data_IF_192942160174
#
_entry.id   IF_192942160174
#
_cell.length_a   1.000
_cell.length_b   1.000
_cell.length_c   1.000
_cell.angle_alpha   90.00
_cell.angle_beta   90.00
_cell.angle_gamma   90.00
#
_symmetry.space_group_name_H-M   'P 1'
#
loop_
_entity.id
_entity.type
_entity.pdbx_description
1 polymer ?
#
# COMPACT_ATOMS: atom_id res chain seq x y z
N UNK A 1 21.33 3.35 44.44
CA UNK A 1 21.20 3.33 42.96
C UNK A 1 20.55 3.88 41.92
N UNK A 2 21.93 4.81 41.70
CA UNK A 2 21.21 5.67 40.46
C UNK A 2 21.21 5.16 39.00
N UNK A 3 20.37 4.66 38.62
CA UNK A 3 20.10 4.46 37.11
C UNK A 3 20.80 5.12 36.33
N UNK A 4 21.49 4.80 35.10
CA UNK A 4 22.66 5.48 34.65
C UNK A 4 21.45 6.28 33.56
N UNK A 5 21.52 7.36 33.06
CA UNK A 5 21.11 7.76 31.76
C UNK A 5 20.62 7.00 31.14
N UNK A 6 21.85 5.97 30.20
CA UNK A 6 21.44 5.09 29.30
C UNK A 6 20.61 3.93 29.48
N UNK A 7 20.44 3.51 30.80
CA UNK A 7 19.71 2.42 31.09
C UNK A 7 18.54 2.82 31.72
N UNK A 8 18.04 4.06 31.51
CA UNK A 8 16.53 4.57 31.74
C UNK A 8 15.86 4.92 30.54
N UNK A 9 16.87 4.43 29.84
CA UNK A 9 16.42 4.87 28.21
C UNK A 9 16.17 3.35 27.45
N UNK A 10 16.92 2.62 28.02
CA UNK A 10 16.84 1.16 27.17
C UNK A 10 15.63 0.93 28.21
N UNK A 11 15.46 1.24 29.71
CA UNK A 11 14.09 0.51 30.61
C UNK A 11 12.57 1.43 29.58
N UNK A 12 12.76 2.25 29.31
CA UNK A 12 11.68 3.20 28.68
C UNK A 12 11.45 2.05 27.49
N UNK A 13 12.39 1.76 26.05
CA UNK A 13 12.13 0.82 25.35
C UNK A 13 12.17 -0.48 25.45
N UNK A 14 12.63 -0.71 26.89
CA UNK A 14 12.22 -2.16 26.89
C UNK A 14 10.91 -2.57 27.06
N UNK A 15 10.16 -3.55 26.30
CA UNK A 15 8.77 -4.20 26.47
C UNK A 15 8.87 -4.74 27.90
N UNK A 16 7.19 -3.64 28.07
CA UNK A 16 6.66 -4.68 29.79
C UNK A 16 6.85 -5.69 29.83
N UNK A 17 7.86 -5.97 30.98
CA UNK A 17 8.30 -7.75 31.46
C UNK A 17 7.36 -8.47 32.04
N UNK A 18 5.82 -7.99 31.79
CA UNK A 18 4.56 -8.68 31.67
C UNK A 18 4.41 -9.49 30.37
N UNK A 19 4.92 -9.27 29.38
CA UNK A 19 4.74 -9.80 28.16
C UNK A 19 5.94 -10.55 27.30
N UNK A 20 6.46 -11.63 27.82
CA UNK A 20 7.34 -12.14 27.42
C UNK A 20 6.76 -13.00 26.08
N UNK A 21 6.68 -13.01 25.27
CA UNK A 21 6.20 -12.96 23.83
C UNK A 21 6.75 -14.34 23.93
N UNK A 22 6.67 -15.60 23.31
CA UNK A 22 7.22 -16.91 23.04
C UNK A 22 8.19 -16.87 21.67
N UNK A 23 8.73 -17.49 22.01
CA UNK A 23 10.10 -17.64 20.84
C UNK A 23 9.33 -17.79 19.31
N UNK A 24 8.44 -18.83 19.51
CA UNK A 24 7.76 -18.83 18.11
C UNK A 24 7.10 -17.61 17.17
N UNK A 25 6.98 -16.78 18.09
CA UNK A 25 5.68 -15.63 17.73
C UNK A 25 6.84 -14.23 18.05
N UNK A 26 8.23 -14.35 18.00
CA UNK A 26 9.18 -13.68 17.83
C UNK A 26 9.30 -13.18 16.73
N UNK A 27 9.52 -13.66 16.09
CA UNK A 27 9.72 -13.14 14.12
C UNK A 27 8.33 -12.22 13.74
N UNK A 28 7.15 -12.73 14.00
CA UNK A 28 5.73 -12.26 13.90
C UNK A 28 5.77 -10.55 14.58
N UNK A 29 5.81 -10.97 15.81
CA UNK A 29 6.20 -9.55 16.59
C UNK A 29 7.07 -8.80 16.18
N UNK A 30 8.06 -8.93 15.83
CA UNK A 30 9.20 -7.70 14.85
C UNK A 30 8.69 -7.21 13.72
N UNK A 31 8.24 -7.78 13.01
CA UNK A 31 7.37 -7.67 11.63
C UNK A 31 6.27 -6.81 12.29
N UNK A 32 5.35 -6.88 13.24
CA UNK A 32 4.59 -6.18 13.78
C UNK A 32 4.89 -4.46 14.39
N UNK A 33 5.98 -4.50 14.60
CA UNK A 33 6.40 -3.21 14.49
C UNK A 33 6.79 -2.47 13.45
N UNK A 34 6.79 -3.04 11.88
CA UNK A 34 7.43 -2.42 11.20
C UNK A 34 6.21 -2.70 10.17
N UNK A 35 4.86 -2.37 9.62
CA UNK A 35 3.93 -3.19 8.97
C UNK A 35 4.69 -2.59 7.59
N UNK A 36 5.27 -1.70 7.08
CA UNK A 36 5.84 -1.32 5.78
C UNK A 36 6.45 -2.45 5.01
N UNK A 37 7.17 -3.28 5.99
CA UNK A 37 7.73 -4.86 5.43
C UNK A 37 7.01 -5.80 4.88
N UNK A 38 5.89 -5.71 5.71
CA UNK A 38 5.00 -6.26 4.82
C UNK A 38 4.39 -6.46 3.26
N UNK A 39 4.68 -5.29 2.49
CA UNK A 39 4.64 -4.74 1.43
C UNK A 39 5.77 -5.17 0.36
N UNK A 40 7.14 -5.38 0.93
CA UNK A 40 8.40 -6.01 0.79
C UNK A 40 7.92 -7.63 0.38
N UNK A 41 7.66 -8.24 1.81
CA UNK A 41 7.25 -9.80 1.94
C UNK A 41 5.59 -9.78 0.41
N UNK A 42 5.39 -9.05 0.52
CA UNK A 42 4.24 -9.81 -0.89
C UNK A 42 5.12 -9.48 -2.15
N UNK A 43 6.01 -8.30 -2.04
CA UNK A 43 6.38 -8.94 -3.33
C UNK A 43 7.48 -10.24 -3.95
N UNK A 44 8.14 -10.54 -2.65
CA UNK A 44 9.17 -11.26 -2.71
C UNK A 44 8.09 -12.71 -2.93
N UNK A 45 7.14 -12.65 -2.16
CA UNK A 45 6.43 -13.94 -2.05
C UNK A 45 5.55 -13.78 -3.15
N UNK A 46 5.20 -12.92 -4.10
CA UNK A 46 4.99 -12.75 -5.41
C UNK A 46 5.75 -13.44 -6.24
N UNK A 47 6.86 -13.10 -6.31
CA UNK A 47 7.85 -13.40 -7.72
C UNK A 47 8.59 -15.14 -7.61
N UNK A 48 8.40 -15.34 -5.94
CA UNK A 48 9.09 -16.71 -5.60
C UNK A 48 8.57 -17.48 -5.52
N UNK A 49 7.03 -17.30 -5.48
CA UNK A 49 5.66 -18.61 -5.20
C UNK A 49 5.14 -19.14 -6.44
N UNK A 50 5.23 -19.42 -7.31
CA UNK A 50 4.64 -19.99 -8.22
C UNK A 50 2.88 -20.45 -8.59
N UNK A 51 2.32 -20.87 -7.34
CA UNK A 51 1.43 -21.04 -6.78
C UNK A 51 0.57 -19.57 -6.60
N UNK A 52 1.21 -18.37 -6.63
CA UNK A 52 0.49 -16.74 -6.61
C UNK A 52 0.92 -16.47 -7.92
N UNK A 53 2.35 -16.45 -8.36
CA UNK A 53 2.24 -15.34 -9.89
C UNK A 53 1.67 -16.18 -11.05
N UNK A 54 1.58 -17.17 -11.03
CA UNK A 54 1.67 -18.39 -12.14
C UNK A 54 -0.59 -18.04 -12.41
N UNK A 55 -0.96 -18.47 -11.75
CA UNK A 55 -2.53 -18.21 -11.70
C UNK A 55 -2.89 -16.82 -11.70
N UNK A 56 -2.63 -15.67 -10.82
CA UNK A 56 -2.41 -14.34 -10.96
C UNK A 56 -2.08 -13.39 -12.22
N UNK A 57 -1.07 -14.13 -13.22
CA UNK A 57 -0.57 -13.77 -14.46
C UNK A 57 -1.40 -14.44 -15.85
N UNK A 58 -2.00 -15.28 -15.50
CA UNK A 58 -3.15 -16.51 -16.43
C UNK A 58 -4.40 -15.58 -16.53
N UNK A 59 -4.97 -15.15 -15.52
CA UNK A 59 -6.11 -14.11 -15.45
C UNK A 59 -5.85 -12.72 -15.84
N UNK A 60 -4.75 -12.25 -15.96
CA UNK A 60 -4.18 -10.49 -16.24
C UNK A 60 -4.29 -10.90 -17.92
N UNK A 61 -3.01 -11.85 -18.43
CA UNK A 61 -2.47 -12.20 -19.80
C UNK A 61 -2.90 -11.22 -21.08
N UNK A 62 -4.67 -11.72 -21.12
CA UNK A 62 -5.18 -11.21 -21.69
C UNK A 62 -5.87 -9.70 -21.66
N UNK A 63 -5.98 -9.10 -21.04
CA UNK A 63 -6.18 -8.36 -20.86
C UNK A 63 -5.12 -7.18 -21.07
N UNK A 64 -3.95 -7.58 -20.38
CA UNK A 64 -2.44 -7.15 -20.44
C UNK A 64 -2.22 -7.11 -22.22
N UNK A 65 -2.19 -8.02 -22.94
CA UNK A 65 -2.18 -8.07 -24.06
C UNK A 65 -2.93 -7.30 -24.85
N UNK A 66 -4.09 -7.49 -24.85
CA UNK A 66 -5.67 -6.11 -25.50
C UNK A 66 -4.69 -4.66 -25.37
N UNK A 67 -4.25 -4.41 -23.74
CA UNK A 67 -3.99 -3.08 -23.54
C UNK A 67 -2.31 -2.90 -24.17
N UNK A 68 -1.45 -3.72 -24.14
CA UNK A 68 -0.45 -3.51 -24.64
C UNK A 68 -0.34 -3.40 -26.28
N UNK A 69 -1.65 -3.99 -27.09
CA UNK A 69 -1.57 -3.50 -28.52
C UNK A 69 -1.83 -2.02 -28.54
N UNK A 70 -3.25 -1.82 -28.05
CA UNK A 70 -3.93 -0.35 -28.03
C UNK A 70 -2.80 0.70 -27.53
N UNK A 71 -2.00 0.30 -26.31
CA UNK A 71 -0.97 1.06 -25.67
C UNK A 71 0.13 1.51 -27.27
N UNK A 72 0.63 0.45 -27.78
CA UNK A 72 1.41 0.58 -28.89
C UNK A 72 0.82 1.65 -30.09
N UNK A 73 -0.36 1.40 -30.29
CA UNK A 73 -1.42 1.84 -31.83
C UNK A 73 -1.19 3.43 -31.23
N UNK A 74 -1.48 4.08 -29.57
CA UNK A 74 -1.76 5.03 -29.44
C UNK A 74 -0.33 5.66 -28.74
N UNK A 75 0.72 4.97 -28.97
CA UNK A 75 1.86 5.63 -28.85
C UNK A 75 2.50 6.28 -29.62
N UNK A 76 2.19 5.00 -30.88
CA UNK A 76 2.86 5.72 -32.35
C UNK A 76 2.25 6.83 -32.85
N UNK A 77 0.81 6.64 -32.54
CA UNK A 77 -0.17 7.96 -32.71
C UNK A 77 0.29 9.26 -32.73
N UNK A 78 0.39 9.15 -30.97
CA UNK A 78 0.75 10.55 -30.47
C UNK A 78 2.07 10.82 -30.30
N UNK A 79 3.12 10.20 -30.19
CA UNK A 79 4.13 10.29 -29.82
C UNK A 79 5.04 11.70 -30.16
N UNK A 80 5.10 11.48 -31.50
CA UNK A 80 5.17 12.69 -32.33
C UNK A 80 4.83 14.14 -32.28
N UNK A 81 3.50 14.12 -31.72
CA UNK A 81 2.42 15.40 -31.94
C UNK A 81 2.64 15.78 -30.05
N UNK A 82 2.82 14.93 -29.24
CA UNK A 82 3.42 14.98 -27.80
C UNK A 82 4.49 15.62 -27.58
N UNK A 83 5.19 14.98 -28.57
CA UNK A 83 7.13 15.37 -28.63
C UNK A 83 6.60 16.99 -28.47
N UNK A 84 6.34 17.46 -30.22
CA UNK A 84 6.42 18.86 -30.20
C UNK A 84 5.48 19.74 -29.79
N UNK A 85 4.66 18.95 -28.86
CA UNK A 85 3.33 20.17 -27.74
C UNK A 85 4.37 20.34 -27.05
N UNK A 86 5.07 19.33 -26.04
CA UNK A 86 6.11 19.51 -25.14
C UNK A 86 7.25 20.40 -25.40
N UNK A 87 7.92 20.20 -26.67
CA UNK A 87 8.93 21.27 -27.45
C UNK A 87 8.19 22.83 -27.20
N UNK A 88 7.03 22.71 -27.44
CA UNK A 88 6.90 24.05 -27.81
C UNK A 88 6.04 24.94 -26.57
N UNK A 89 5.59 24.01 -25.96
CA UNK A 89 5.50 24.47 -24.40
C UNK A 89 6.62 24.75 -23.70
N UNK A 90 7.62 24.12 -23.76
CA UNK A 90 9.22 24.22 -22.50
C UNK A 90 9.88 25.29 -23.25
N UNK A 91 9.69 25.53 -24.62
CA UNK A 91 10.57 26.56 -25.30
C UNK A 91 9.69 28.14 -25.29
N UNK A 92 8.75 28.23 -24.43
CA UNK A 92 7.85 29.04 -23.95
C UNK A 92 7.95 29.48 -22.66
N UNK A 93 8.20 28.56 -21.86
CA UNK A 93 8.09 28.93 -20.62
C UNK A 93 9.58 29.55 -19.86
N UNK A 94 9.57 30.46 -19.15
CA UNK A 94 11.10 31.18 -19.02
C UNK A 94 11.97 30.23 -17.95
N UNK A 95 10.73 29.80 -17.09
CA UNK A 95 11.27 28.91 -15.89
C UNK A 95 12.06 27.82 -15.93
N UNK A 96 11.66 27.08 -17.75
CA UNK A 96 12.56 26.09 -17.41
C UNK A 96 13.44 26.21 -18.73
N UNK A 97 13.34 27.21 -19.49
CA UNK A 97 14.40 27.42 -20.82
C UNK A 97 15.79 27.80 -19.88
N UNK A 98 16.00 27.95 -18.50
CA UNK A 98 17.49 27.90 -17.67
C UNK A 98 17.89 26.29 -17.46
N UNK A 99 17.15 25.38 -17.98
CA UNK A 99 17.59 23.85 -18.44
C UNK A 99 18.14 24.24 -19.36
N UNK A 100 19.22 24.54 -20.33
CA UNK A 100 20.11 24.46 -21.18
C UNK A 100 20.82 23.41 -21.33
N UNK A 101 20.41 22.54 -22.41
CA UNK A 101 21.36 21.60 -22.75
C UNK A 101 21.24 20.16 -21.81
N UNK A 102 21.08 18.96 -22.25
CA UNK A 102 21.47 17.39 -21.84
C UNK A 102 21.74 17.03 -20.50
N UNK A 103 21.67 18.25 -19.83
CA UNK A 103 22.21 17.79 -18.04
C UNK A 103 20.92 17.18 -17.42
N UNK A 104 20.44 16.37 -16.84
CA UNK A 104 19.66 16.52 -15.56
C UNK A 104 20.15 15.54 -14.42
N UNK A 105 20.38 16.92 -13.34
CA UNK A 105 20.70 16.33 -11.80
C UNK A 105 22.33 16.03 -12.45
N UNK A 106 23.22 17.16 -13.37
CA UNK A 106 24.87 16.84 -13.65
C UNK A 106 24.69 15.25 -14.57
N UNK A 107 24.18 14.36 -14.61
CA UNK A 107 24.51 13.84 -15.92
C UNK A 107 23.27 14.09 -17.40
N UNK A 108 24.79 13.80 -18.73
CA UNK A 108 24.05 13.50 -19.86
C UNK A 108 23.50 12.70 -20.05
N UNK A 109 21.79 12.94 -19.83
CA UNK A 109 21.10 11.84 -20.43
C UNK A 109 20.89 11.64 -21.98
N UNK A 110 21.25 10.21 -22.52
CA UNK A 110 21.25 10.23 -23.61
C UNK A 110 19.87 10.65 -24.77
N UNK A 111 19.13 11.64 -24.37
CA UNK A 111 18.04 12.00 -24.93
C UNK A 111 18.06 13.15 -24.65
N UNK A 112 16.95 14.25 -25.19
CA UNK A 112 16.86 15.72 -25.32
C UNK A 112 15.47 15.28 -23.89
N UNK A 113 16.00 16.55 -22.89
CA UNK A 113 14.52 16.37 -22.09
C UNK A 113 13.51 16.33 -21.98
N UNK A 114 13.15 17.28 -23.84
CA UNK A 114 11.74 16.54 -24.42
C UNK A 114 11.04 15.53 -24.63
N UNK A 115 12.13 14.94 -25.12
CA UNK A 115 12.23 12.90 -25.13
C UNK A 115 11.48 12.22 -23.92
N UNK A 116 12.34 12.37 -22.66
CA UNK A 116 12.42 12.28 -21.76
C UNK A 116 10.91 12.49 -21.02
N UNK A 117 10.58 13.77 -21.02
CA UNK A 117 9.13 14.20 -20.37
C UNK A 117 7.81 13.74 -21.81
N UNK A 118 7.85 13.23 -22.63
CA UNK A 118 7.07 13.09 -23.77
C UNK A 118 6.82 11.32 -23.28
N UNK A 119 8.09 10.73 -23.13
CA UNK A 119 8.11 9.10 -22.36
C UNK A 119 7.42 9.13 -21.13
N UNK A 120 7.52 9.80 -20.21
CA UNK A 120 7.13 9.75 -19.10
C UNK A 120 5.84 10.35 -18.72
N UNK A 121 5.20 11.02 -20.28
CA UNK A 121 3.98 11.40 -20.26
C UNK A 121 3.04 10.18 -20.70
N UNK A 122 3.40 9.31 -21.84
CA UNK A 122 3.06 8.30 -22.39
C UNK A 122 2.90 7.19 -21.69
N UNK A 123 4.35 6.79 -20.61
CA UNK A 123 3.74 6.32 -19.77
C UNK A 123 2.62 5.90 -18.58
N UNK A 124 2.34 6.98 -18.57
CA UNK A 124 1.30 7.38 -17.58
C UNK A 124 -0.19 6.95 -18.26
N UNK A 125 -0.17 7.60 -19.64
CA UNK A 125 -1.14 7.19 -20.65
C UNK A 125 -1.55 5.94 -20.60
N UNK A 126 -0.29 4.82 -21.00
CA UNK A 126 -0.46 3.52 -21.24
C UNK A 126 -0.79 2.81 -19.65
N UNK A 127 -0.55 3.46 -18.61
CA UNK A 127 -0.76 2.75 -17.69
C UNK A 127 -2.46 2.86 -17.28
N UNK A 128 -2.77 4.18 -17.70
CA UNK A 128 -4.08 4.07 -17.86
C UNK A 128 -4.96 3.26 -18.62
N UNK A 129 -4.33 2.92 -19.83
CA UNK A 129 -5.25 1.99 -20.74
C UNK A 129 -5.17 0.30 -20.34
N UNK A 130 -3.50 0.02 -19.83
CA UNK A 130 -3.74 -1.32 -19.47
C UNK A 130 -4.38 -0.99 -17.78
N UNK A 131 -4.83 -0.35 -17.21
CA UNK A 131 -5.69 -0.14 -15.83
C UNK A 131 -6.98 -0.04 -16.57
N UNK A 132 -7.73 0.40 -17.64
CA UNK A 132 -8.87 0.11 -17.93
C UNK A 132 -8.87 -1.57 -18.50
N UNK A 133 -7.76 -1.97 -19.14
CA UNK A 133 -8.29 -3.14 -19.93
C UNK A 133 -7.89 -4.39 -19.27
N UNK A 134 -7.27 -4.32 -17.80
CA UNK A 134 -7.12 -5.13 -17.04
C UNK A 134 -8.26 -5.04 -15.46
N UNK A 135 -9.34 -3.81 -15.21
CA UNK A 135 -9.81 -3.50 -14.28
C UNK A 135 -11.01 -4.63 -13.56
N UNK A 136 -11.56 -5.27 -14.19
CA UNK A 136 -11.78 -6.76 -14.13
C UNK A 136 -10.90 -7.78 -13.42
N UNK A 137 -10.51 -8.01 -14.62
CA UNK A 137 -9.39 -9.51 -13.88
C UNK A 137 -8.57 -9.00 -13.14
N UNK A 138 -8.04 -7.91 -12.88
CA UNK A 138 -6.58 -7.30 -12.20
C UNK A 138 -7.49 -7.74 -10.52
N UNK A 139 -9.05 -7.47 -10.57
CA UNK A 139 -9.69 -7.71 -9.15
C UNK A 139 -9.69 -9.07 -9.00
N UNK A 140 -10.17 -9.72 -9.60
CA UNK A 140 -10.09 -10.99 -9.31
C UNK A 140 -8.50 -11.95 -9.52
N UNK A 141 -7.81 -11.35 -10.22
CA UNK A 141 -6.30 -11.98 -9.65
C UNK A 141 -6.02 -11.36 -7.81
N UNK A 142 -6.55 -10.32 -7.83
CA UNK A 142 -5.96 -9.96 -6.36
C UNK A 142 -6.67 -10.70 -4.99
N UNK A 143 -8.11 -11.08 -5.70
CA UNK A 143 -8.47 -12.00 -4.71
C UNK A 143 -8.30 -13.45 -4.58
N UNK A 144 -7.68 -13.71 -5.99
CA UNK A 144 -7.13 -15.24 -5.37
C UNK A 144 -5.84 -15.01 -5.06
N UNK A 145 -5.14 -13.86 -5.34
CA UNK A 145 -3.56 -13.96 -4.85
C UNK A 145 -3.84 -13.61 -3.14
N UNK A 146 -4.75 -13.42 -2.67
CA UNK A 146 -5.15 -13.38 -1.05
C UNK A 146 -5.14 -14.94 -0.36
N UNK A 147 -6.24 -15.63 -1.15
CA UNK A 147 -6.69 -16.66 -0.74
C UNK A 147 -6.03 -17.90 -0.72
N UNK A 148 -5.06 -17.62 -1.86
CA UNK A 148 -3.40 -18.83 -2.17
C UNK A 148 -3.08 -18.29 -1.04
N UNK A 149 -2.28 -17.29 -0.60
CA UNK A 149 -1.37 -16.91 0.64
C UNK A 149 -2.41 -17.30 1.91
N UNK A 150 -3.16 -17.25 2.27
CA UNK A 150 -3.74 -17.72 3.16
C UNK A 150 -3.88 -19.19 3.44
N UNK A 151 -4.49 -20.14 1.88
CA UNK A 151 -4.29 -21.14 2.01
C UNK A 151 -2.88 -21.85 2.24
N UNK A 152 -1.93 -20.81 1.68
CA UNK A 152 -0.58 -21.86 1.68
C UNK A 152 0.41 -21.85 3.29
N UNK A 153 -1.18 -21.13 4.09
CA UNK A 153 -0.30 -21.27 5.41
C UNK A 153 -0.87 -22.40 6.09
N UNK A 154 -1.83 -23.18 5.43
CA UNK A 154 -2.26 -24.51 6.46
C UNK A 154 -3.24 -24.40 7.15
N UNK A 155 -3.80 -23.27 7.62
CA UNK A 155 -4.70 -22.66 8.26
C UNK A 155 -6.15 -23.25 8.47
N UNK A 156 -7.07 -24.04 9.04
CA UNK A 156 -8.19 -23.78 8.78
C UNK A 156 -8.87 -22.85 8.70
N UNK A 157 -10.44 -22.95 8.87
CA UNK A 157 -10.98 -21.85 9.03
C UNK A 157 -11.24 -21.26 10.51
N UNK A 158 -10.91 -22.35 11.12
CA UNK A 158 -11.25 -22.10 12.69
C UNK A 158 -10.14 -21.24 13.25
N UNK A 159 -8.83 -21.21 12.64
CA UNK A 159 -7.58 -19.90 12.64
C UNK A 159 -7.90 -18.63 12.86
N UNK A 160 -8.99 -18.23 12.21
CA UNK A 160 -9.59 -16.95 12.45
C UNK A 160 -10.78 -16.69 13.47
N UNK A 161 -10.42 -16.42 14.74
CA UNK A 161 -11.00 -16.04 15.91
C UNK A 161 -12.13 -15.18 15.92
N UNK A 162 -13.11 -14.76 16.36
CA UNK A 162 -13.79 -13.46 17.07
C UNK A 162 -12.95 -12.41 16.79
N UNK A 163 -13.05 -11.22 16.90
CA UNK A 163 -12.47 -10.03 17.32
C UNK A 163 -12.48 -9.96 19.14
N UNK A 164 -11.01 -9.99 19.81
CA UNK A 164 -10.50 -9.84 21.26
C UNK A 164 -9.98 -8.42 20.93
N UNK A 165 -10.40 -7.37 22.06
CA UNK A 165 -10.00 -6.28 22.21
C UNK A 165 -8.53 -6.33 22.75
N UNK A 166 -7.48 -6.12 22.08
CA UNK A 166 -6.01 -5.90 23.15
C UNK A 166 -5.85 -4.99 24.06
N UNK A 167 -6.29 -3.91 24.14
CA UNK A 167 -5.94 -2.51 24.60
C UNK A 167 -7.00 -2.60 26.11
N UNK A 168 -6.57 -2.38 27.36
CA UNK A 168 -7.53 -2.27 29.08
C UNK A 168 -8.37 -1.18 28.53
N UNK A 169 -7.75 -0.13 27.95
CA UNK A 169 -9.17 1.28 27.75
C UNK A 169 -9.15 1.46 25.99
N UNK A 170 -10.04 0.59 25.26
CA UNK A 170 -9.90 1.29 23.72
C UNK A 170 -10.20 2.45 23.24
N UNK A 171 -10.16 3.06 22.54
CA UNK A 171 -10.26 4.28 22.19
C UNK A 171 -11.94 4.23 22.00
N UNK A 172 -12.81 5.63 22.57
CA UNK A 172 -13.89 6.06 21.76
C UNK A 172 -13.91 6.43 20.65
N UNK A 173 -14.35 5.60 19.41
CA UNK A 173 -14.47 5.97 18.33
C UNK A 173 -15.89 6.11 17.88
N UNK A 174 -16.42 6.98 17.37
CA UNK A 174 -17.95 7.40 16.75
C UNK A 174 -17.53 6.72 15.22
N UNK A 175 -18.52 5.88 15.04
CA UNK A 175 -18.54 4.74 13.95
C UNK A 175 -19.06 6.02 12.58
N UNK A 176 -19.68 6.56 12.77
CA UNK A 176 -20.80 7.55 11.49
C UNK A 176 -19.66 8.71 11.02
N UNK A 177 -19.02 9.10 12.22
CA UNK A 177 -17.65 10.02 11.63
C UNK A 177 -16.62 9.41 11.18
N UNK A 178 -16.38 8.48 11.68
CA UNK A 178 -15.43 7.29 11.29
C UNK A 178 -15.63 6.77 9.60
N UNK A 179 -16.74 5.97 9.16
CA UNK A 179 -17.32 5.53 7.50
C UNK A 179 -16.85 6.83 7.22
N UNK A 180 -17.53 8.11 7.84
CA UNK A 180 -17.83 9.38 6.64
C UNK A 180 -16.59 10.00 6.12
N UNK A 181 -15.16 9.42 7.31
CA UNK A 181 -13.64 9.66 6.66
C UNK A 181 -13.16 9.21 5.88
N UNK A 182 -13.30 7.68 5.87
CA UNK A 182 -13.19 6.47 5.23
C UNK A 182 -13.33 6.82 3.47
N UNK A 183 -14.95 7.12 4.03
CA UNK A 183 -15.56 7.00 2.29
C UNK A 183 -15.09 8.33 2.10
N UNK A 184 -14.92 9.58 2.56
CA UNK A 184 -14.28 10.61 1.93
C UNK A 184 -13.02 10.92 1.35
N UNK A 185 -12.20 10.02 2.23
CA UNK A 185 -10.65 9.45 1.46
C UNK A 185 -10.43 8.70 0.50
N UNK A 186 -11.41 7.89 0.43
CA UNK A 186 -11.68 6.58 -0.94
C UNK A 186 -12.59 7.17 -1.72
N UNK A 187 -13.78 7.96 -2.08
CA UNK A 187 -14.62 8.81 -2.90
C UNK A 187 -14.13 9.92 -2.84
N UNK A 188 -13.09 10.41 -2.58
CA UNK A 188 -12.20 11.88 -2.79
C UNK A 188 -11.83 12.09 -4.01
N UNK A 189 -12.09 11.85 -4.91
CA UNK A 189 -11.26 11.66 -6.03
C UNK A 189 -11.19 13.65 -6.43
N UNK A 190 -12.38 14.44 -6.02
CA UNK A 190 -12.29 15.60 -6.65
C UNK A 190 -11.85 16.25 -5.38
N UNK A 191 -12.00 16.78 -3.89
CA UNK A 191 -11.12 16.66 -3.11
C UNK A 191 -9.96 16.67 -2.76
N UNK A 192 -9.31 15.28 -3.05
CA UNK A 192 -8.20 14.90 -3.08
C UNK A 192 -7.37 15.63 -4.48
N UNK A 193 -8.04 15.78 -5.57
CA UNK A 193 -7.88 16.65 -6.97
C UNK A 193 -7.31 17.89 -6.30
N UNK A 194 -8.27 18.63 -5.56
CA UNK A 194 -8.42 19.93 -5.58
C UNK A 194 -7.07 20.41 -4.39
N UNK A 195 -6.73 19.43 -3.16
CA UNK A 195 -5.85 19.61 -2.24
C UNK A 195 -4.43 18.98 -3.32
N UNK A 196 -4.39 18.08 -3.87
CA UNK A 196 -3.52 18.05 -4.54
C UNK A 196 -2.83 19.17 -5.37
N UNK A 197 -4.07 19.86 -6.23
CA UNK A 197 -3.76 20.73 -7.10
C UNK A 197 -3.09 21.92 -6.24
N UNK A 198 -3.08 22.45 -5.45
CA UNK A 198 -3.13 23.25 -4.46
C UNK A 198 -2.16 23.28 -3.61
N UNK A 199 -2.01 21.57 -3.26
CA UNK A 199 -0.37 21.20 -2.49
C UNK A 199 0.43 22.09 -3.25
N UNK A 200 0.27 21.65 -4.70
CA UNK A 200 1.71 20.88 -6.17
C UNK A 200 1.98 22.41 -6.62
N UNK A 201 0.77 23.59 -6.70
CA UNK A 201 1.22 24.84 -7.14
C UNK A 201 2.43 25.10 -7.15
N UNK A 202 3.18 25.14 -5.50
CA UNK A 202 4.59 25.42 -4.98
C UNK A 202 5.46 24.51 -5.20
N UNK A 203 5.08 22.78 -5.46
CA UNK A 203 5.79 22.02 -5.44
C UNK A 203 6.11 21.06 -7.15
N UNK A 204 5.79 22.31 -8.08
CA UNK A 204 5.27 21.73 -9.54
C UNK A 204 6.92 21.10 -10.41
N UNK A 205 7.92 21.84 -9.52
CA UNK A 205 9.43 21.28 -10.21
C UNK A 205 9.74 20.03 -10.02
N UNK A 206 9.78 18.90 -8.88
CA UNK A 206 9.40 17.77 -8.58
C UNK A 206 8.90 16.48 -8.84
N UNK A 207 9.57 15.90 -9.55
CA UNK A 207 8.81 14.81 -10.36
C UNK A 207 8.69 13.64 -8.88
N UNK A 208 7.52 13.13 -9.22
CA UNK A 208 7.00 11.84 -7.87
C UNK A 208 6.39 12.35 -7.00
N UNK A 209 6.82 14.11 -6.48
CA UNK A 209 5.74 14.84 -5.30
C UNK A 209 4.55 14.28 -5.38
N UNK A 210 3.44 14.53 -6.60
CA UNK A 210 2.45 14.11 -6.43
C UNK A 210 2.38 12.41 -6.49
N UNK A 211 2.77 11.88 -6.36
CA UNK A 211 2.45 10.58 -5.77
C UNK A 211 3.03 10.00 -4.62
N UNK A 212 3.74 10.78 -4.07
CA UNK A 212 4.29 11.12 -2.58
C UNK A 212 2.82 11.35 -1.78
N UNK A 213 2.82 12.59 -2.28
CA UNK A 213 1.16 13.35 -1.50
C UNK A 213 0.40 12.34 -2.11
N UNK A 214 -0.47 11.91 -2.98
CA UNK A 214 -1.41 11.02 -3.07
C UNK A 214 -1.26 9.64 -1.89
N UNK A 215 -0.31 9.12 -1.77
CA UNK A 215 -0.37 8.00 -1.41
C UNK A 215 -0.69 8.40 0.39
N UNK A 216 -0.07 9.65 0.65
CA UNK A 216 -0.02 10.09 2.18
C UNK A 216 -1.90 10.05 2.62
N UNK A 217 -2.31 10.85 1.66
CA UNK A 217 -3.85 10.80 1.63
C UNK A 217 -4.58 9.85 1.85
N UNK A 218 -4.53 8.95 0.58
CA UNK A 218 -4.78 7.51 0.49
C UNK A 218 -4.42 6.44 1.53
N UNK A 219 -3.28 6.83 2.14
CA UNK A 219 -2.97 5.53 3.02
C UNK A 219 -3.25 4.28 3.94
N UNK A 220 -4.42 5.31 4.69
CA UNK A 220 -5.24 4.77 5.76
C UNK A 220 -6.93 3.82 4.63
N UNK A 221 -7.27 4.60 3.82
CA UNK A 221 -8.12 4.10 3.09
C UNK A 221 -7.35 2.83 2.05
N UNK A 222 -5.75 2.89 1.66
CA UNK A 222 -6.01 1.44 1.04
C UNK A 222 -5.40 0.39 2.18
N UNK A 223 -4.65 0.63 3.21
CA UNK A 223 -4.39 -0.47 4.34
C UNK A 223 -6.27 -1.28 4.62
N UNK A 224 -6.65 -0.07 4.69
CA UNK A 224 -8.30 -0.47 5.47
C UNK A 224 -8.87 -1.24 4.08
N UNK A 225 -8.95 -0.59 2.75
CA UNK A 225 -9.30 -1.78 1.84
C UNK A 225 -8.22 -3.12 1.62
N UNK A 226 -7.36 -2.82 2.13
CA UNK A 226 -6.35 -4.37 1.94
C UNK A 226 -6.50 -5.35 2.93
N UNK A 227 -7.34 -4.88 3.96
CA UNK A 227 -7.52 -5.61 5.17
C UNK A 227 -9.22 -6.39 5.03
N UNK A 228 -9.94 -5.43 4.28
CA UNK A 228 -11.51 -6.31 4.43
C UNK A 228 -11.94 -7.51 4.57
N UNK A 229 -10.90 -8.70 4.05
CA UNK A 229 -10.87 -9.69 4.01
C UNK A 229 -10.56 -10.19 5.26
N UNK A 230 -9.75 -9.29 5.90
CA UNK A 230 -9.52 -9.88 7.07
C UNK A 230 -10.54 -10.16 8.42
N UNK A 231 -11.09 -8.56 8.37
CA UNK A 231 -12.49 -8.29 8.77
C UNK A 231 -13.69 -9.21 8.97
N UNK A 232 -13.50 -9.43 7.13
CA UNK A 232 -14.86 -10.27 6.91
C UNK A 232 -14.48 -11.55 7.54
N UNK A 233 -13.40 -12.22 7.01
CA UNK A 233 -13.08 -13.80 7.68
C UNK A 233 -13.25 -13.72 9.46
N UNK A 234 -13.06 -12.63 10.17
CA UNK A 234 -13.23 -12.74 11.61
C UNK A 234 -14.85 -12.22 11.90
N UNK A 235 -15.58 -12.05 10.82
CA UNK A 235 -16.81 -11.14 11.22
C UNK A 235 -17.00 -10.13 12.30
N UNK A 236 -16.22 -9.13 11.74
CA UNK A 236 -15.72 -8.02 12.62
C UNK A 236 -16.64 -6.97 12.10
N UNK A 237 -18.03 -6.56 13.19
CA UNK A 237 -18.83 -5.28 12.90
C UNK A 237 -18.07 -4.60 13.07
N UNK A 238 -18.64 -3.02 11.66
CA UNK A 238 -18.45 -2.20 11.85
C UNK A 238 -17.61 -1.06 13.19
N UNK A 239 -18.43 -1.09 14.14
CA UNK A 239 -17.64 -0.78 15.30
C UNK A 239 -16.33 -1.29 15.23
N UNK A 240 -16.03 -2.83 15.43
CA UNK A 240 -14.85 -3.75 16.14
C UNK A 240 -14.09 -3.08 15.10
N UNK A 241 -14.33 -3.26 13.68
CA UNK A 241 -13.27 -2.44 12.15
C UNK A 241 -12.61 -1.11 13.41
N UNK A 242 -13.52 -0.51 13.11
CA UNK A 242 -13.09 1.30 13.87
C UNK A 242 -12.29 1.44 14.78
N UNK A 243 -12.59 0.61 15.76
CA UNK A 243 -11.91 0.38 17.10
C UNK A 243 -10.39 -0.51 16.71
N UNK A 244 -10.70 -1.43 15.88
CA UNK A 244 -9.03 -2.08 15.89
C UNK A 244 -8.02 -1.28 15.05
N UNK A 245 -8.62 -0.57 13.92
CA UNK A 245 -8.35 -0.05 12.51
C UNK A 245 -7.47 1.61 13.63
N UNK A 246 -8.34 2.41 14.52
CA UNK A 246 -7.64 3.26 15.69
C UNK A 246 -6.57 2.98 16.58
N UNK A 247 -6.61 1.99 17.04
CA UNK A 247 -5.79 1.63 17.95
C UNK A 247 -4.11 1.36 17.27
N UNK A 248 -4.48 0.73 15.76
CA UNK A 248 -3.34 0.66 15.21
C UNK A 248 -2.98 1.68 14.09
N UNK A 249 -4.00 3.21 14.28
CA UNK A 249 -3.72 3.70 13.04
C UNK A 249 -2.49 4.02 12.04
N UNK A 250 -1.27 4.40 12.76
CA UNK A 250 0.08 4.76 12.39
C UNK A 250 0.35 3.21 11.72
N UNK A 251 0.03 2.00 11.86
CA UNK A 251 0.64 0.71 11.40
C UNK A 251 -0.26 0.79 10.13
N UNK A 252 -1.49 1.27 10.17
CA UNK A 252 -2.09 1.35 8.95
C UNK A 252 -1.78 2.13 8.06
N UNK A 253 -1.19 3.55 8.57
CA UNK A 253 -1.25 4.43 7.89
C UNK A 253 0.36 4.34 7.10
N UNK A 254 1.35 4.02 7.83
CA UNK A 254 2.72 3.27 7.21
C UNK A 254 2.95 2.16 6.48
N UNK A 255 1.77 1.28 6.37
CA UNK A 255 1.67 0.21 5.42
C UNK A 255 1.05 0.80 4.39
N UNK A 256 -0.40 1.48 4.77
CA UNK A 256 -1.26 1.70 3.25
C UNK A 256 -0.03 2.68 2.34
N UNK A 257 0.16 3.75 2.97
CA UNK A 257 1.37 4.81 2.70
C UNK A 257 2.24 3.73 1.70
N UNK A 258 2.76 3.37 2.30
CA UNK A 258 3.99 2.48 1.41
C UNK A 258 3.36 1.07 -0.03
N UNK A 259 1.83 0.89 0.65
CA UNK A 259 1.28 0.19 -0.51
C UNK A 259 0.93 1.47 -1.76
N UNK A 260 0.52 2.20 -1.31
CA UNK A 260 0.03 3.19 -2.16
C UNK A 260 1.23 4.41 -3.34
N UNK A 261 1.63 4.10 -2.76
CA UNK A 261 3.20 4.86 -3.28
C UNK A 261 3.53 3.96 -4.29
N UNK A 262 3.71 2.68 -4.10
CA UNK A 262 3.64 1.81 -4.90
C UNK A 262 3.08 0.93 -5.95
N UNK A 263 1.77 1.17 -5.96
CA UNK A 263 1.12 1.54 -6.85
C UNK A 263 0.56 2.42 -7.84
N UNK A 264 0.92 3.76 -7.10
CA UNK A 264 1.14 5.11 -7.39
C UNK A 264 2.07 4.96 -8.89
N UNK A 265 3.05 3.86 -8.94
CA UNK A 265 4.19 3.92 -10.29
C UNK A 265 3.53 3.67 -11.47
N UNK A 266 3.57 4.25 -12.17
CA UNK A 266 3.41 4.09 -14.03
C UNK A 266 3.30 2.16 -14.12
N UNK A 267 2.72 1.52 -15.15
CA UNK A 267 3.02 0.41 -15.46
C UNK A 267 3.09 -0.86 -14.24
N UNK A 268 4.52 -0.68 -13.59
CA UNK A 268 4.84 -1.48 -12.14
C UNK A 268 3.43 -1.54 -11.08
N UNK A 269 3.19 -0.19 -11.16
CA UNK A 269 2.08 -0.37 -9.85
C UNK A 269 1.01 -1.02 -10.19
N UNK A 270 0.81 -1.84 -11.52
CA UNK A 270 -0.02 -2.21 -11.86
C UNK A 270 0.07 -3.86 -10.93
N UNK A 271 1.37 -4.26 -11.03
CA UNK A 271 1.94 -5.52 -10.44
C UNK A 271 1.94 -5.38 -8.75
N UNK A 272 2.20 -4.08 -8.36
CA UNK A 272 2.03 -3.75 -6.62
C UNK A 272 0.67 -4.37 -6.18
N UNK A 273 -0.43 -3.70 -7.04
CA UNK A 273 -1.94 -3.72 -6.20
C UNK A 273 -1.87 -5.43 -5.97
N UNK A 274 -1.50 -6.67 -6.71
CA UNK A 274 -1.86 -8.04 -6.47
C UNK A 274 -0.77 -8.09 -5.14
N UNK A 275 0.41 -7.78 -5.37
CA UNK A 275 1.78 -8.06 -4.31
C UNK A 275 1.24 -7.46 -2.86
N UNK A 276 0.77 -6.47 -2.69
CA UNK A 276 0.28 -5.58 -1.46
C UNK A 276 -0.96 -6.03 -1.04
N UNK A 277 -1.73 -7.34 -1.89
CA UNK A 277 -2.63 -7.92 -1.58
C UNK A 277 -2.29 -9.33 -0.49
N UNK A 278 -1.27 -9.95 -1.54
CA UNK A 278 -0.27 -10.78 -0.82
C UNK A 278 0.42 -10.80 0.15
N UNK A 279 1.15 -9.02 0.29
CA UNK A 279 1.35 -8.44 1.60
C UNK A 279 0.71 -8.49 2.73
N UNK A 280 -0.67 -7.68 2.72
CA UNK A 280 -1.69 -7.64 3.40
C UNK A 280 -2.53 -9.20 3.50
N UNK A 281 -2.34 -10.15 3.60
CA UNK A 281 -2.42 -11.54 3.60
C UNK A 281 -1.46 -11.87 4.90
N UNK A 282 -0.41 -11.73 4.46
CA UNK A 282 0.55 -11.91 5.66
C UNK A 282 0.78 -11.36 6.81
N UNK A 283 0.28 -9.93 6.63
CA UNK A 283 0.17 -9.03 7.97
C UNK A 283 -1.26 -9.60 8.87
N UNK A 284 -2.19 -9.89 7.93
CA UNK A 284 -3.39 -10.39 8.94
C UNK A 284 -2.95 -11.62 9.20
N UNK A 285 -2.46 -12.73 8.66
CA UNK A 285 -2.11 -13.82 9.29
C UNK A 285 -1.39 -13.18 10.58
N UNK A 286 -0.30 -12.50 10.54
CA UNK A 286 0.75 -12.33 11.91
C UNK A 286 -0.16 -11.72 13.02
N UNK A 287 -1.12 -10.78 12.88
CA UNK A 287 -2.36 -10.05 13.87
C UNK A 287 -2.83 -10.92 14.24
N UNK A 288 -3.03 -11.92 13.42
CA UNK A 288 -3.98 -13.29 13.75
C UNK A 288 -2.87 -13.93 15.24
N UNK A 289 -2.08 -14.21 14.74
CA UNK A 289 -1.26 -14.64 15.83
C UNK A 289 -1.18 -14.19 16.98
N UNK A 290 -0.96 -12.92 16.90
CA UNK A 290 -0.70 -11.85 18.05
C UNK A 290 -2.17 -12.12 19.13
N UNK A 291 -3.42 -11.72 18.07
CA UNK A 291 -4.88 -12.16 18.97
C UNK A 291 -5.33 -13.42 19.22
N UNK A 292 -4.29 -15.02 19.15
CA UNK A 292 -4.32 -16.17 19.64
C UNK A 292 -3.58 -16.04 21.30
N UNK A 293 -2.34 -15.09 20.87
CA UNK A 293 -1.62 -14.81 22.31
C UNK A 293 -2.46 -14.37 23.60
N UNK A 294 -2.84 -13.26 22.75
CA UNK A 294 -3.84 -12.26 23.60
C UNK A 294 -4.85 -13.41 24.28
N UNK A 295 -5.90 -13.70 23.61
CA UNK A 295 -6.31 -14.79 24.13
C UNK A 295 -6.28 -15.88 25.41
N UNK A 296 -4.91 -16.54 24.79
CA UNK A 296 -4.98 -17.40 25.66
C UNK A 296 -4.05 -16.74 27.05
N UNK A 297 -3.47 -15.45 26.86
CA UNK A 297 -2.50 -14.75 28.19
C UNK A 297 -3.64 -14.55 29.06
N UNK A 298 -5.26 -14.06 28.26
CA UNK A 298 -6.61 -13.51 29.53
C UNK A 298 -6.92 -14.96 29.72
N UNK A 299 -6.91 -16.06 29.29
CA UNK A 299 -7.20 -17.52 30.09
C UNK A 299 -6.64 -17.66 30.96
N UNK A 300 -5.31 -17.66 30.91
CA UNK A 300 -4.43 -17.41 32.61
C UNK A 300 -4.52 -16.62 33.18
N UNK A 301 -5.37 -15.37 33.26
CA UNK A 301 -5.40 -14.81 33.76
C UNK A 301 -6.85 -14.58 34.90
N UNK A 302 -7.71 -15.45 34.50
CA UNK A 302 -8.71 -15.85 35.11
C UNK A 302 -8.77 -17.02 36.05
N UNK A 303 -9.07 -16.79 37.16
CA UNK A 303 -8.49 -18.08 37.88
C UNK A 303 -10.07 -19.06 37.80
N UNK A 304 -10.48 -20.42 37.45
CA UNK A 304 -11.94 -21.16 37.27
C UNK A 304 -12.45 -20.87 38.65
N UNK A 305 -13.67 -20.30 38.36
CA UNK A 305 -14.19 -20.15 39.50
C UNK A 305 -15.03 -21.38 40.62
#
# INVERSE_FOLDING_TARGET
MSISAPEAQDALFAADPANKVPASLARATSRLQFPPSYVLVGVYRLITDKNLYVPAWQKCQHGVRRGAVVGLIWTFLTFGIQKKFIEFFLAKSPRVTGLSNDTMFGYKIPFSVHTYAAVLLLGSQITNILRFFLSRNIHIARERAWDQTVASRGKGPDFWLPYIEEWKVPPRVDVETWTGRFEKQWLGGLSLFIIKRALLIPFNFYPGVGIILSAWFKALGTAHNLHTQYFAAKKMTEKEVAVFVEERKWDYRTFGFTAALLEGLPIVGLVFTISNRVGAAMWAHDLEKRQHFVAASRTHETPPK
#
